data_IF_067472488340
#
_entry.id   IF_067472488340
#
_cell.length_a   1.000
_cell.length_b   1.000
_cell.length_c   1.000
_cell.angle_alpha   90.00
_cell.angle_beta   90.00
_cell.angle_gamma   90.00
#
_symmetry.space_group_name_H-M   'P 1'
#
loop_
_entity.id
_entity.type
_entity.pdbx_description
1 polymer ?
#
# COMPACT_ATOMS: atom_id res chain seq x y z
N UNK A 1 -13.20 -30.39 55.47
CA UNK A 1 -13.80 -28.97 54.43
C UNK A 1 -12.55 -28.65 53.75
N UNK A 2 -11.83 -29.11 52.79
CA UNK A 2 -10.93 -28.72 52.63
C UNK A 2 -10.61 -28.32 51.10
N UNK A 3 -10.76 -27.61 50.94
CA UNK A 3 -10.36 -27.00 49.23
C UNK A 3 -9.32 -27.26 48.34
N UNK A 4 -9.16 -28.28 47.50
CA UNK A 4 -8.09 -28.39 46.96
C UNK A 4 -8.04 -27.09 45.79
N UNK A 5 -6.56 -26.28 45.77
CA UNK A 5 -6.50 -25.73 44.87
C UNK A 5 -6.36 -25.97 43.17
N UNK A 6 -7.34 -25.23 42.39
CA UNK A 6 -7.22 -26.21 41.31
C UNK A 6 -6.00 -25.70 40.22
N UNK A 7 -5.54 -26.54 39.53
CA UNK A 7 -4.14 -26.16 39.02
C UNK A 7 -4.49 -25.10 37.65
N UNK A 8 -3.57 -23.92 37.63
CA UNK A 8 -3.59 -23.32 36.88
C UNK A 8 -3.68 -23.60 35.41
N UNK A 9 -4.73 -22.95 34.58
CA UNK A 9 -5.21 -22.91 33.42
C UNK A 9 -3.57 -22.87 32.36
N UNK A 10 -3.14 -24.20 31.68
CA UNK A 10 -2.42 -24.24 30.61
C UNK A 10 -3.38 -23.02 29.93
N UNK A 11 -2.74 -21.90 29.65
CA UNK A 11 -2.86 -20.60 28.15
C UNK A 11 -2.36 -21.71 27.91
N UNK A 12 -3.16 -22.23 26.84
CA UNK A 12 -2.56 -22.52 25.35
C UNK A 12 -2.19 -21.49 24.67
N UNK A 13 -0.77 -21.68 24.98
CA UNK A 13 -0.23 -20.54 23.99
C UNK A 13 -0.43 -20.61 22.49
N UNK A 14 -1.93 -20.22 21.77
CA UNK A 14 -1.83 -20.11 20.57
C UNK A 14 -0.63 -19.49 19.84
N UNK A 15 0.38 -20.08 19.31
CA UNK A 15 1.72 -19.89 18.65
C UNK A 15 1.16 -19.96 17.22
N UNK A 16 0.55 -18.91 16.77
CA UNK A 16 0.15 -18.38 15.47
C UNK A 16 1.47 -18.83 14.65
N UNK A 17 1.64 -20.26 13.72
CA UNK A 17 2.49 -19.97 12.73
C UNK A 17 2.91 -19.19 12.31
N UNK A 18 4.26 -19.12 12.64
CA UNK A 18 5.62 -17.61 12.02
C UNK A 18 5.71 -18.32 10.54
N UNK A 19 4.92 -19.64 10.19
CA UNK A 19 4.77 -19.96 9.07
C UNK A 19 3.50 -19.51 8.18
N UNK A 20 3.73 -19.00 7.33
CA UNK A 20 2.19 -18.45 6.16
C UNK A 20 1.68 -20.21 5.00
N UNK A 21 0.61 -20.22 5.75
CA UNK A 21 0.01 -21.65 5.36
C UNK A 21 -0.66 -21.26 4.12
N UNK A 22 -0.98 -21.76 2.91
CA UNK A 22 -2.00 -21.59 1.87
C UNK A 22 -3.25 -20.85 1.93
N UNK A 23 -3.41 -20.74 3.29
CA UNK A 23 -4.90 -19.81 3.12
C UNK A 23 -4.64 -18.71 3.84
N UNK A 24 -3.56 -18.56 4.37
CA UNK A 24 -3.31 -16.79 4.78
C UNK A 24 -2.39 -16.56 2.86
N UNK A 25 -1.86 -17.01 2.41
CA UNK A 25 -1.59 -16.61 0.72
C UNK A 25 -2.95 -15.52 0.06
N UNK A 26 -4.25 -16.20 -0.09
CA UNK A 26 -5.16 -15.61 -0.63
C UNK A 26 -5.95 -14.41 0.32
N UNK A 27 -5.85 -14.24 1.78
CA UNK A 27 -6.30 -13.19 2.22
C UNK A 27 -5.23 -12.08 2.39
N UNK A 28 -4.04 -12.09 2.32
CA UNK A 28 -2.93 -11.42 2.35
C UNK A 28 -2.16 -10.83 0.92
N UNK A 29 -2.57 -11.45 -0.43
CA UNK A 29 -2.22 -10.73 -1.66
C UNK A 29 -2.11 -9.29 -1.90
N UNK A 30 -1.42 -8.39 -2.36
CA UNK A 30 -1.57 -7.26 -2.63
C UNK A 30 -2.57 -7.06 -3.27
N UNK A 31 -2.53 -7.90 -4.75
CA UNK A 31 -3.68 -7.62 -5.39
C UNK A 31 -5.31 -7.95 -4.68
N UNK A 32 -5.49 -8.84 -3.59
CA UNK A 32 -6.91 -8.72 -2.78
C UNK A 32 -7.31 -7.82 -1.79
N UNK A 33 -6.30 -6.73 -1.91
CA UNK A 33 -6.69 -5.80 -1.20
C UNK A 33 -7.46 -4.77 -1.78
N UNK A 34 -8.27 -4.12 -1.31
CA UNK A 34 -8.76 -2.94 -1.80
C UNK A 34 -8.27 -1.92 -1.84
N UNK A 35 -7.86 -0.94 -3.37
CA UNK A 35 -7.54 0.07 -3.83
C UNK A 35 -7.45 0.89 -2.58
N UNK A 36 -6.37 1.43 -1.75
CA UNK A 36 -6.18 2.81 -0.76
C UNK A 36 -5.47 4.09 -1.33
N UNK A 37 -6.12 5.11 -1.91
CA UNK A 37 -5.53 6.28 -2.83
C UNK A 37 -4.25 6.81 -1.32
N UNK A 38 -4.50 6.74 -0.27
CA UNK A 38 -3.81 7.63 0.40
C UNK A 38 -2.39 5.99 0.83
N UNK A 39 -2.80 5.37 1.15
CA UNK A 39 -1.45 3.99 1.52
C UNK A 39 -0.33 4.42 -0.07
N UNK A 40 -1.61 4.34 -1.66
CA UNK A 40 -0.32 4.57 -2.27
C UNK A 40 0.36 5.79 -2.89
N UNK A 41 -0.24 6.90 -2.09
CA UNK A 41 0.87 8.11 -2.13
C UNK A 41 2.05 8.03 -1.36
N UNK A 42 1.25 7.85 -0.17
CA UNK A 42 2.49 7.33 1.23
C UNK A 42 3.87 6.30 0.38
N UNK A 43 3.45 5.68 -0.24
CA UNK A 43 4.16 4.80 -0.89
C UNK A 43 5.13 5.45 -2.13
N UNK A 44 4.33 5.79 -2.75
CA UNK A 44 4.99 7.20 -3.62
C UNK A 44 5.83 8.12 -3.38
N UNK A 45 5.76 8.66 -2.44
CA UNK A 45 6.34 9.86 -1.43
C UNK A 45 7.75 8.77 -1.03
N UNK A 46 7.48 7.79 -0.23
CA UNK A 46 8.60 6.70 0.04
C UNK A 46 9.63 6.65 -0.87
N UNK A 47 9.05 5.98 -1.91
CA UNK A 47 10.23 5.45 -2.93
C UNK A 47 10.69 6.64 -3.87
N UNK A 48 9.83 8.09 -3.98
CA UNK A 48 10.66 8.76 -5.03
C UNK A 48 11.14 10.03 -4.29
N UNK A 49 11.19 10.06 -3.10
CA UNK A 49 11.19 11.33 -2.29
C UNK A 49 11.69 10.53 -0.63
N UNK A 50 12.46 10.01 -1.04
CA UNK A 50 13.07 8.65 0.91
C UNK A 50 13.22 9.95 1.51
N UNK A 51 14.55 11.11 1.35
CA UNK A 51 14.42 12.63 2.42
C UNK A 51 13.70 12.75 3.30
N UNK A 52 12.75 12.52 2.71
CA UNK A 52 11.26 13.68 3.15
C UNK A 52 10.71 12.44 4.29
N UNK A 53 10.77 11.49 4.84
CA UNK A 53 10.07 9.83 5.47
C UNK A 53 10.75 10.30 6.62
N UNK A 54 10.66 10.63 7.63
CA UNK A 54 11.44 10.60 8.71
C UNK A 54 10.82 8.99 9.38
N UNK A 55 11.57 7.84 8.97
CA UNK A 55 11.20 6.09 9.25
C UNK A 55 10.94 6.36 11.34
N UNK A 56 9.63 5.94 11.82
CA UNK A 56 9.63 5.61 13.05
C UNK A 56 10.79 4.95 13.85
N UNK A 57 11.45 5.26 14.59
CA UNK A 57 12.38 4.58 16.00
C UNK A 57 12.20 3.60 16.12
N UNK A 58 13.13 2.35 16.35
CA UNK A 58 13.37 1.23 16.16
C UNK A 58 12.79 0.65 17.65
N UNK A 59 12.02 1.31 18.43
CA UNK A 59 11.67 1.26 19.90
C UNK A 59 10.85 0.40 20.35
N UNK A 60 11.39 -0.73 20.49
CA UNK A 60 10.54 -1.75 21.44
C UNK A 60 9.56 -2.44 20.84
N UNK A 61 9.49 -2.91 19.79
CA UNK A 61 8.46 -4.46 19.31
C UNK A 61 9.47 -5.67 19.23
N UNK A 62 10.17 -5.80 20.29
CA UNK A 62 10.42 -7.53 20.31
C UNK A 62 8.98 -8.23 20.32
N UNK A 63 7.75 -8.04 20.37
CA UNK A 63 6.69 -8.63 20.95
C UNK A 63 6.09 -8.12 19.54
N UNK A 64 6.24 -8.86 18.25
CA UNK A 64 4.97 -8.49 17.43
C UNK A 64 3.21 -8.79 18.62
N UNK A 65 2.78 -7.64 18.23
CA UNK A 65 1.16 -7.80 19.34
C UNK A 65 0.46 -8.83 18.80
N UNK A 66 -0.02 -9.55 19.37
CA UNK A 66 -0.89 -10.96 19.41
C UNK A 66 -2.43 -10.40 18.49
N UNK A 67 -2.30 -9.28 18.04
CA UNK A 67 -2.80 -8.30 17.59
C UNK A 67 -3.89 -9.22 15.71
N UNK A 68 -4.57 -9.56 15.67
CA UNK A 68 -5.16 -9.70 14.16
C UNK A 68 -5.31 -9.05 13.39
N UNK A 69 -4.33 -8.94 12.17
CA UNK A 69 -3.73 -8.13 11.07
C UNK A 69 -5.13 -6.84 10.96
N UNK A 70 -4.24 -5.71 11.28
CA UNK A 70 -5.07 -4.82 11.31
C UNK A 70 -5.43 -4.58 9.67
N UNK A 71 -6.58 -4.20 9.56
CA UNK A 71 -7.54 -3.86 7.99
C UNK A 71 -6.24 -3.67 7.18
N UNK A 72 -5.63 -4.31 6.24
CA UNK A 72 -4.90 -4.03 5.38
C UNK A 72 -5.06 -2.76 4.29
N UNK A 73 -4.52 -2.02 3.49
CA UNK A 73 -2.92 -2.22 3.97
C UNK A 73 -2.31 -1.39 5.44
N UNK A 74 -1.55 -1.87 5.90
CA UNK A 74 -0.82 -1.32 6.87
C UNK A 74 -0.30 0.01 7.28
N UNK A 75 -0.52 0.91 7.38
CA UNK A 75 0.30 2.41 7.43
C UNK A 75 1.71 2.38 7.27
N UNK A 76 2.38 3.10 6.27
CA UNK A 76 4.10 3.03 6.07
C UNK A 76 4.57 3.51 7.55
N UNK A 77 4.09 4.57 8.25
CA UNK A 77 4.06 5.16 9.15
C UNK A 77 3.97 4.06 10.71
N UNK A 78 3.34 2.94 10.76
CA UNK A 78 2.83 1.69 11.50
C UNK A 78 4.16 1.79 12.68
N UNK A 79 4.11 1.07 13.90
CA UNK A 79 4.99 0.72 14.62
C UNK A 79 5.64 -0.82 14.35
N UNK A 80 4.63 -1.56 13.64
CA UNK A 80 4.68 -2.60 13.15
C UNK A 80 6.03 -3.23 12.34
N UNK A 81 5.76 -1.83 11.21
CA UNK A 81 7.45 -1.92 10.07
C UNK A 81 8.60 -2.18 10.65
N UNK A 82 9.33 -3.13 11.52
CA UNK A 82 10.55 -3.23 11.75
C UNK A 82 11.31 -3.85 11.14
N UNK A 83 11.35 -4.48 9.59
CA UNK A 83 11.82 -4.90 8.69
C UNK A 83 12.19 -4.45 7.54
N UNK A 84 13.95 -4.38 7.13
CA UNK A 84 14.19 -3.51 6.35
C UNK A 84 13.76 -4.00 4.40
N UNK A 85 13.45 -3.22 4.10
CA UNK A 85 13.12 -3.27 2.51
C UNK A 85 14.49 -2.75 1.74
N UNK A 86 14.07 -3.10 0.56
CA UNK A 86 14.62 -2.30 -0.76
C UNK A 86 14.99 -0.75 -0.57
N UNK A 87 13.78 -0.58 -0.46
CA UNK A 87 13.84 0.93 -0.41
C UNK A 87 14.26 1.44 1.06
N UNK A 88 14.74 2.71 1.24
CA UNK A 88 15.76 3.13 2.50
C UNK A 88 14.54 3.84 3.44
N UNK A 89 13.51 4.46 2.78
CA UNK A 89 12.26 5.04 3.68
C UNK A 89 10.92 4.16 4.14
N UNK A 90 11.12 2.90 3.48
CA UNK A 90 10.17 1.80 3.83
C UNK A 90 10.24 0.63 4.03
N UNK A 91 9.92 0.32 4.97
CA UNK A 91 10.02 -0.81 6.14
C UNK A 91 9.03 -1.51 6.03
N UNK A 92 9.22 -3.27 6.13
CA UNK A 92 7.99 -4.30 6.04
C UNK A 92 7.82 -5.02 7.44
N UNK A 93 6.16 -5.05 7.56
CA UNK A 93 5.88 -5.89 8.88
C UNK A 93 6.73 -7.36 9.34
N UNK A 94 7.45 -8.01 8.07
CA UNK A 94 8.04 -9.15 8.40
C UNK A 94 8.91 -9.17 7.06
N UNK A 95 9.82 -10.08 6.99
CA UNK A 95 11.36 -10.12 6.72
C UNK A 95 10.83 -10.29 4.99
N UNK A 96 10.15 -11.36 4.74
CA UNK A 96 9.92 -11.82 3.83
C UNK A 96 8.58 -11.62 3.34
N UNK A 97 7.55 -10.32 3.90
CA UNK A 97 6.23 -9.79 3.57
C UNK A 97 5.98 -9.33 3.01
N UNK A 98 4.47 -8.86 2.33
CA UNK A 98 4.37 -7.75 1.19
C UNK A 98 3.89 -6.42 1.79
N UNK A 99 4.56 -5.46 1.01
CA UNK A 99 4.56 -4.00 1.48
C UNK A 99 3.70 -3.40 1.70
N UNK A 100 2.28 -4.06 1.72
CA UNK A 100 1.05 -3.71 1.85
C UNK A 100 0.67 -4.08 3.77
N UNK A 101 2.10 -5.17 4.06
CA UNK A 101 1.60 -5.43 5.26
C UNK A 101 1.44 -7.16 4.95
N UNK A 102 1.97 -7.67 6.25
CA UNK A 102 1.42 -9.01 5.65
C UNK A 102 2.32 -10.08 5.99
N UNK A 103 2.09 -11.58 5.92
CA UNK A 103 2.88 -12.37 5.56
C UNK A 103 3.01 -12.25 4.34
N UNK A 104 4.78 -12.91 3.80
CA UNK A 104 4.91 -12.95 2.21
C UNK A 104 4.20 -14.49 1.59
N UNK A 105 4.67 -14.99 0.64
CA UNK A 105 3.91 -16.05 0.16
C UNK A 105 4.49 -17.46 0.81
N UNK A 106 3.59 -18.61 0.93
CA UNK A 106 3.41 -19.48 1.45
C UNK A 106 4.93 -20.32 0.97
N UNK A 107 5.38 -20.82 2.15
CA UNK A 107 7.31 -21.49 1.62
C UNK A 107 6.84 -22.69 -0.12
N UNK A 108 5.57 -22.93 -0.11
CA UNK A 108 5.25 -24.35 -1.63
C UNK A 108 5.32 -22.93 -2.28
N UNK A 109 4.28 -21.57 -2.69
CA UNK A 109 4.68 -21.17 -3.88
C UNK A 109 5.72 -19.97 -4.23
N UNK A 110 6.63 -19.86 -2.78
CA UNK A 110 8.08 -19.40 -2.61
C UNK A 110 8.80 -20.54 -3.52
N UNK A 111 8.89 -22.04 -3.09
CA UNK A 111 9.58 -22.76 -4.08
C UNK A 111 9.07 -23.12 -5.57
N UNK A 112 7.99 -23.00 -5.66
CA UNK A 112 7.62 -22.79 -7.20
C UNK A 112 7.76 -21.82 -8.10
N UNK A 113 8.11 -20.57 -7.58
CA UNK A 113 8.13 -19.51 -8.10
C UNK A 113 10.13 -19.20 -8.19
N UNK A 114 10.99 -20.21 -6.99
CA UNK A 114 12.49 -20.18 -6.79
C UNK A 114 12.77 -21.11 -8.13
N UNK A 115 11.89 -22.40 -8.87
CA UNK A 115 11.87 -23.78 -9.68
C UNK A 115 11.99 -22.51 -11.01
N UNK A 116 10.98 -21.80 -10.66
CA UNK A 116 10.79 -21.02 -12.46
C UNK A 116 11.58 -20.24 -12.31
N UNK A 117 12.23 -19.03 -11.87
CA UNK A 117 12.90 -18.48 -11.97
C UNK A 117 14.18 -18.86 -11.95
N UNK A 118 14.80 -19.87 -11.81
CA UNK A 118 15.84 -20.81 -12.02
C UNK A 118 15.69 -21.48 -13.10
N UNK A 119 14.51 -21.96 -13.84
CA UNK A 119 14.50 -22.76 -15.13
C UNK A 119 14.43 -21.42 -16.39
N UNK A 120 13.42 -20.08 -16.08
CA UNK A 120 13.61 -19.30 -16.89
C UNK A 120 14.85 -18.51 -17.44
N UNK A 121 15.82 -18.62 -16.24
CA UNK A 121 17.04 -17.63 -16.11
C UNK A 121 18.32 -18.49 -16.37
N UNK A 122 17.63 -19.83 -16.63
CA UNK A 122 18.72 -20.74 -17.11
C UNK A 122 20.12 -21.09 -16.03
N UNK A 123 19.66 -21.15 -14.54
CA UNK A 123 20.51 -21.16 -13.43
C UNK A 123 21.24 -22.38 -13.50
N UNK A 124 22.18 -22.73 -13.16
CA UNK A 124 23.09 -23.86 -12.94
C UNK A 124 24.14 -23.35 -11.93
N UNK A 125 24.95 -22.70 -11.49
CA UNK A 125 25.36 -22.40 -10.75
C UNK A 125 24.74 -21.06 -9.41
N UNK A 126 25.51 -21.74 -7.97
CA UNK A 126 25.18 -21.00 -6.83
C UNK A 126 25.43 -20.12 -6.83
N UNK A 127 26.58 -19.86 -7.21
CA UNK A 127 27.07 -18.23 -7.60
C UNK A 127 26.84 -17.37 -8.25
N UNK A 128 25.74 -17.79 -9.71
CA UNK A 128 25.16 -16.80 -10.68
C UNK A 128 23.53 -16.98 -9.82
N UNK A 129 23.24 -17.68 -9.13
CA UNK A 129 22.10 -17.67 -8.65
C UNK A 129 22.03 -16.02 -7.93
N UNK A 130 22.84 -15.76 -7.30
CA UNK A 130 22.70 -14.51 -5.70
C UNK A 130 23.02 -13.00 -7.36
N UNK A 131 24.11 -13.69 -8.18
CA UNK A 131 24.08 -12.43 -8.96
C UNK A 131 22.73 -11.93 -9.97
N UNK A 132 21.95 -12.83 -10.43
CA UNK A 132 20.75 -12.77 -10.73
C UNK A 132 19.79 -12.83 -9.93
N UNK A 133 19.24 -13.03 -8.71
CA UNK A 133 18.68 -12.43 -8.15
C UNK A 133 18.71 -11.00 -7.84
N UNK A 134 20.06 -10.56 -7.21
CA UNK A 134 20.28 -9.13 -7.54
C UNK A 134 19.84 -8.21 -8.55
N UNK A 135 20.05 -8.78 -9.47
CA UNK A 135 19.85 -7.95 -10.84
C UNK A 135 18.34 -8.15 -11.18
N UNK A 136 17.40 -8.85 -11.06
CA UNK A 136 16.18 -9.27 -11.14
C UNK A 136 15.21 -8.40 -9.63
N UNK A 137 16.29 -8.31 -8.69
CA UNK A 137 15.44 -7.25 -7.38
C UNK A 137 15.86 -5.52 -7.78
N UNK A 138 16.57 -5.39 -8.80
CA UNK A 138 17.01 -4.12 -8.84
C UNK A 138 15.96 -3.65 -10.70
N UNK A 139 16.30 -4.85 -11.38
CA UNK A 139 15.05 -4.89 -12.22
C UNK A 139 13.61 -3.98 -11.82
N UNK A 140 13.35 -4.79 -10.53
CA UNK A 140 12.22 -4.76 -10.25
C UNK A 140 11.85 -3.64 -9.35
N UNK A 141 13.34 -3.16 -8.99
CA UNK A 141 12.92 -1.68 -8.54
C UNK A 141 13.29 -0.73 -8.70
N UNK A 142 13.42 -0.92 -9.93
CA UNK A 142 13.23 0.48 -11.54
C UNK A 142 11.94 0.37 -11.70
N UNK A 143 11.51 -0.77 -12.17
CA UNK A 143 9.64 -0.76 -12.46
C UNK A 143 9.15 0.04 -11.53
N UNK A 144 8.97 -0.42 -10.38
CA UNK A 144 8.86 0.39 -9.07
C UNK A 144 8.66 1.80 -8.85
N UNK A 145 9.76 2.57 -9.26
CA UNK A 145 10.18 3.63 -9.21
C UNK A 145 9.55 4.24 -10.43
N UNK A 146 9.64 3.55 -11.80
CA UNK A 146 8.94 3.87 -13.27
C UNK A 146 7.23 4.51 -12.90
N UNK A 147 7.04 3.25 -12.06
CA UNK A 147 5.10 3.46 -11.61
C UNK A 147 5.00 4.30 -11.05
N UNK A 148 5.89 4.57 -10.01
CA UNK A 148 5.39 5.91 -9.17
C UNK A 148 5.69 7.24 -9.79
N UNK A 149 6.53 7.15 -10.48
CA UNK A 149 7.02 8.46 -11.48
C UNK A 149 5.44 8.76 -11.97
N UNK A 150 5.32 7.90 -12.88
CA UNK A 150 3.87 7.45 -13.42
C UNK A 150 2.68 8.64 -13.09
N UNK A 151 2.82 7.41 -11.88
CA UNK A 151 1.50 7.69 -10.76
C UNK A 151 1.43 9.38 -10.45
N UNK A 152 2.38 10.06 -10.03
CA UNK A 152 3.24 11.23 -9.52
C UNK A 152 2.36 12.36 -10.91
N UNK A 153 2.63 11.89 -12.27
CA UNK A 153 2.43 12.93 -13.27
C UNK A 153 1.26 12.40 -13.10
N UNK A 154 -0.02 11.41 -13.06
CA UNK A 154 -1.20 11.75 -13.41
C UNK A 154 -2.28 12.10 -12.26
N UNK A 155 -1.72 12.15 -11.23
CA UNK A 155 -2.15 12.87 -10.04
C UNK A 155 -2.21 14.37 -10.15
N UNK A 156 -0.61 14.97 -10.70
CA UNK A 156 -0.97 15.87 -11.07
C UNK A 156 -1.62 16.20 -12.34
N UNK A 157 -2.07 16.14 -13.43
CA UNK A 157 -2.53 15.90 -14.67
C UNK A 157 -4.21 15.72 -14.12
N UNK A 158 -4.47 14.73 -13.04
CA UNK A 158 -5.57 14.91 -12.33
C UNK A 158 -6.46 16.30 -11.63
N UNK A 159 -5.02 16.77 -11.20
CA UNK A 159 -5.43 18.15 -10.33
C UNK A 159 -5.96 19.03 -11.56
N UNK A 160 -5.24 19.45 -12.40
CA UNK A 160 -5.29 20.12 -13.43
C UNK A 160 -6.24 20.52 -13.95
N UNK A 161 -7.05 19.32 -14.25
CA UNK A 161 -8.36 18.63 -14.79
C UNK A 161 -9.25 19.28 -14.33
N UNK A 162 -9.57 18.91 -12.58
CA UNK A 162 -10.35 19.31 -11.69
C UNK A 162 -10.12 20.73 -11.46
N UNK A 163 -9.17 21.37 -11.52
CA UNK A 163 -9.48 22.93 -11.81
C UNK A 163 -10.23 23.68 -12.95
N UNK A 164 -9.60 22.61 -14.26
CA UNK A 164 -10.14 23.42 -14.83
C UNK A 164 -12.05 22.83 -15.36
N UNK A 165 -11.83 22.11 -14.77
CA UNK A 165 -13.44 21.41 -14.45
C UNK A 165 -13.91 22.66 -13.52
N UNK A 166 -13.76 22.70 -12.28
CA UNK A 166 -14.27 23.67 -11.37
C UNK A 166 -14.27 25.33 -11.89
N UNK A 167 -13.39 25.76 -12.95
CA UNK A 167 -13.40 26.89 -14.07
C UNK A 167 -14.34 27.18 -14.19
N UNK A 168 -14.98 25.67 -15.52
CA UNK A 168 -16.16 25.96 -16.41
C UNK A 168 -17.19 26.28 -15.90
N UNK A 169 -16.99 25.18 -14.48
CA UNK A 169 -18.40 25.08 -13.51
C UNK A 169 -18.79 26.52 -13.07
N UNK A 170 -17.32 27.16 -12.92
CA UNK A 170 -18.03 28.66 -12.45
C UNK A 170 -18.45 29.79 -13.31
N UNK A 171 -17.81 29.53 -14.49
CA UNK A 171 -18.36 30.14 -16.07
C UNK A 171 -19.52 30.25 -16.09
N UNK A 172 -20.43 28.75 -16.07
CA UNK A 172 -21.70 28.16 -16.77
C UNK A 172 -22.55 28.60 -15.27
N UNK A 173 -22.28 28.86 -14.28
CA UNK A 173 -22.87 29.63 -13.12
C UNK A 173 -23.00 30.59 -13.35
N UNK A 174 -22.09 31.15 -13.85
CA UNK A 174 -22.39 32.85 -14.04
C UNK A 174 -22.84 33.52 -15.06
N UNK A 175 -22.93 32.12 -16.46
CA UNK A 175 -23.69 32.45 -17.77
C UNK A 175 -25.38 32.28 -17.50
N UNK A 176 -25.58 31.27 -16.88
CA UNK A 176 -26.84 31.19 -16.07
C UNK A 176 -27.87 32.50 -15.17
N UNK A 177 -26.87 32.90 -14.47
CA UNK A 177 -27.05 34.22 -13.43
C UNK A 177 -27.22 35.43 -14.52
N UNK A 178 -26.32 35.17 -15.18
CA UNK A 178 -26.93 36.61 -16.34
C UNK A 178 -28.20 36.48 -17.34
N UNK A 179 -28.00 34.88 -17.63
CA UNK A 179 -29.27 34.52 -18.22
C UNK A 179 -30.93 35.10 -17.52
N UNK A 180 -30.73 34.79 -16.61
CA UNK A 180 -31.62 34.72 -14.90
C UNK A 180 -32.25 36.04 -15.03
N UNK A 181 -30.97 37.10 -14.90
CA UNK A 181 -31.34 38.60 -15.05
C UNK A 181 -32.15 39.42 -15.97
N UNK A 182 -31.38 38.65 -17.55
CA UNK A 182 -31.94 39.37 -18.19
C UNK A 182 -33.20 38.55 -18.78
N UNK A 183 -33.99 37.67 -18.18
CA UNK A 183 -35.44 37.02 -18.87
C UNK A 183 -36.11 37.32 -17.21
N UNK A 184 -35.72 37.74 -16.01
CA UNK A 184 -36.57 38.79 -15.42
C UNK A 184 -36.34 40.26 -15.62
N UNK A 185 -35.89 40.91 -16.51
CA UNK A 185 -36.03 41.99 -16.67
C UNK A 185 -36.68 42.54 -17.72
N UNK A 186 -36.85 41.48 -18.59
CA UNK A 186 -37.38 41.01 -20.08
C UNK A 186 -39.38 41.09 -19.44
N UNK A 187 -39.47 40.21 -18.72
CA UNK A 187 -40.56 39.97 -17.54
C UNK A 187 -41.21 41.73 -17.04
N UNK A 188 -40.24 41.71 -16.54
CA UNK A 188 -40.62 43.43 -15.78
C UNK A 188 -41.26 44.21 -16.81
N UNK A 189 -40.25 44.24 -18.11
CA UNK A 189 -41.08 44.97 -19.47
C UNK A 189 -41.88 44.93 -19.74
N UNK A 190 -42.72 43.33 -19.70
CA UNK A 190 -44.12 43.17 -20.23
C UNK A 190 -45.04 43.71 -19.40
N UNK A 191 -44.66 43.25 -18.13
CA UNK A 191 -45.54 43.47 -17.00
C UNK A 191 -46.17 45.38 -16.83
N UNK A 192 -45.37 45.81 -17.42
CA UNK A 192 -45.81 47.62 -17.33
C UNK A 192 -45.82 48.09 -18.53
N UNK A 193 -45.65 47.54 -19.27
CA UNK A 193 -46.41 48.35 -20.92
C UNK A 193 -47.32 47.45 -21.44
#
# INVERSE_FOLDING_TARGET
MDTQPTPFGARAMSRAPLTPTPADDFSTLPHSLPYNEAFENDLMHAILEPTLQSLPPLSACEQLPDAPMPNLPVPLDSVHRIHPSRFPALRLTHQHGYHTGGLGPSPTVAAVYAENFIAVKGIVQPDELRRRVDEAIEERAREAVERMQKRKEALKENENTRKQIAALVASRKAEERVEERIRAEREEKRAKG
#
